data_IF_122153950086
#
_entry.id   IF_122153950086
#
_cell.length_a   1.000
_cell.length_b   1.000
_cell.length_c   1.000
_cell.angle_alpha   90.00
_cell.angle_beta   90.00
_cell.angle_gamma   90.00
#
_symmetry.space_group_name_H-M   'P 1'
#
loop_
_entity.id
_entity.type
_entity.pdbx_description
1 polymer ?
#
# COMPACT_ATOMS: atom_id res chain seq x y z
N UNK A 1 16.26 -7.15 2.47
CA UNK A 1 14.41 -6.78 2.30
C UNK A 1 14.29 -5.31 2.20
N UNK A 2 13.67 -5.45 1.19
CA UNK A 2 13.01 -3.88 0.70
C UNK A 2 11.33 -4.09 0.75
N UNK A 3 11.28 -4.94 0.02
CA UNK A 3 9.46 -5.03 0.19
C UNK A 3 8.73 -5.00 1.28
N UNK A 4 8.87 -5.35 2.31
CA UNK A 4 8.23 -5.07 3.73
C UNK A 4 8.01 -3.56 4.09
N UNK A 5 9.32 -2.91 3.94
CA UNK A 5 9.10 -1.18 4.09
C UNK A 5 8.07 -0.57 3.21
N UNK A 6 8.33 -0.89 1.63
CA UNK A 6 7.31 -0.69 0.78
C UNK A 6 5.70 -0.66 1.18
N UNK A 7 4.90 -1.94 1.75
CA UNK A 7 4.03 -2.30 2.18
C UNK A 7 3.23 -1.71 3.61
N UNK A 8 4.75 -1.65 4.33
CA UNK A 8 4.28 -0.79 5.34
C UNK A 8 4.29 0.79 5.58
N UNK A 9 4.79 1.15 4.34
CA UNK A 9 4.39 2.74 4.68
C UNK A 9 3.11 2.96 3.68
N UNK A 10 2.84 2.07 2.50
CA UNK A 10 1.47 1.97 2.37
C UNK A 10 0.24 1.80 2.93
N UNK A 11 0.27 0.45 4.17
CA UNK A 11 -0.58 0.28 5.50
C UNK A 11 -0.71 1.69 6.09
N UNK A 12 0.39 2.41 6.62
CA UNK A 12 0.72 3.31 7.26
C UNK A 12 -0.54 4.66 6.81
N UNK A 13 -0.14 4.88 5.14
CA UNK A 13 -0.48 6.20 4.34
C UNK A 13 -2.15 5.68 4.28
N UNK A 14 -2.93 4.55 4.42
CA UNK A 14 -4.12 4.04 3.87
C UNK A 14 -4.45 4.77 5.01
N UNK A 15 -4.00 4.42 6.79
CA UNK A 15 -4.79 4.39 7.49
C UNK A 15 -4.96 5.94 8.20
N UNK A 16 -3.70 6.09 7.89
CA UNK A 16 -3.82 7.84 7.94
C UNK A 16 -4.41 8.41 7.42
N UNK A 17 -5.16 8.22 6.46
CA UNK A 17 -6.05 8.53 5.20
C UNK A 17 -7.80 8.41 5.86
N UNK A 18 -8.22 9.24 5.77
CA UNK A 18 -9.97 9.09 6.62
C UNK A 18 -10.81 8.17 5.61
N UNK A 19 -10.32 8.42 4.25
CA UNK A 19 -11.44 7.56 3.37
C UNK A 19 -11.04 5.91 2.75
N UNK A 20 -9.75 5.82 3.44
CA UNK A 20 -8.52 4.23 3.12
C UNK A 20 -8.69 4.37 1.87
N UNK A 21 -8.24 4.81 0.48
CA UNK A 21 -8.47 5.19 -0.28
C UNK A 21 -6.81 4.73 -0.96
N UNK A 22 -6.48 3.95 -2.08
CA UNK A 22 -5.31 3.87 -2.17
C UNK A 22 -4.76 4.91 -3.73
N UNK A 23 -6.26 5.55 -3.92
CA UNK A 23 -5.84 7.23 -4.69
C UNK A 23 -5.41 7.93 -3.65
N UNK A 24 -5.70 8.00 -2.85
CA UNK A 24 -5.60 8.98 -1.85
C UNK A 24 -4.32 8.93 -1.18
N UNK A 25 -3.82 7.55 -0.83
CA UNK A 25 -2.41 6.94 -0.34
C UNK A 25 -1.21 6.94 -1.39
N UNK A 26 -1.41 7.07 -2.87
CA UNK A 26 -0.76 7.47 -3.87
C UNK A 26 -0.35 8.29 -4.14
N UNK A 27 -1.33 9.50 -3.46
CA UNK A 27 -0.63 10.96 -3.65
C UNK A 27 0.30 11.02 -3.01
N UNK A 28 0.24 11.04 -1.57
CA UNK A 28 1.35 10.81 -0.83
C UNK A 28 2.19 9.69 -0.65
N UNK A 29 2.49 8.68 -1.82
CA UNK A 29 3.90 7.98 -1.49
C UNK A 29 4.30 8.32 -3.15
N UNK A 30 3.37 9.63 -3.95
CA UNK A 30 3.67 9.35 -5.12
C UNK A 30 4.18 8.37 -5.68
N UNK A 31 3.45 7.33 -6.07
CA UNK A 31 3.59 5.93 -6.95
C UNK A 31 1.92 6.16 -7.50
N UNK A 32 1.67 5.33 -8.47
CA UNK A 32 0.17 4.93 -9.03
C UNK A 32 -0.76 4.32 -7.92
N UNK A 33 -1.67 4.57 -7.83
CA UNK A 33 -3.32 3.00 -6.79
C UNK A 33 -2.76 1.79 -7.43
N UNK A 34 -2.77 1.60 -8.63
CA UNK A 34 -2.57 0.45 -8.67
C UNK A 34 -1.09 0.16 -8.86
N UNK A 35 -0.16 0.56 -8.17
CA UNK A 35 1.44 -0.29 -7.57
C UNK A 35 0.68 -0.45 -6.18
N UNK A 36 0.56 0.42 -5.66
CA UNK A 36 0.17 0.13 -4.27
C UNK A 36 -0.95 -1.06 -3.81
N UNK A 37 -1.77 -1.45 -4.86
CA UNK A 37 -2.92 -2.65 -4.75
C UNK A 37 -2.14 -3.85 -5.32
N UNK A 38 -1.47 -3.69 -6.23
CA UNK A 38 -0.42 -4.91 -6.66
C UNK A 38 0.59 -5.25 -5.47
N UNK A 39 1.47 -4.34 -4.26
CA UNK A 39 2.04 -4.21 -3.45
C UNK A 39 1.51 -5.30 -2.66
N UNK A 40 0.10 -4.70 -1.95
CA UNK A 40 -0.67 -5.37 -1.09
C UNK A 40 -0.98 -6.32 -1.21
N UNK A 41 -1.58 -6.88 -2.14
CA UNK A 41 -2.46 -8.02 -3.10
C UNK A 41 -0.62 -8.98 -3.13
N UNK A 42 -0.19 -8.89 -3.47
CA UNK A 42 1.56 -9.42 -3.30
C UNK A 42 1.62 -9.78 -2.01
N UNK A 43 1.19 -8.91 -0.87
CA UNK A 43 2.07 -9.37 0.44
C UNK A 43 0.72 -10.57 0.86
N UNK A 44 -0.27 -9.94 0.43
CA UNK A 44 -1.58 -10.97 0.74
C UNK A 44 -1.10 -12.50 0.39
N UNK A 45 -1.15 -12.85 -1.10
CA UNK A 45 -0.31 -13.51 -1.22
C UNK A 45 0.91 -14.45 -0.69
N UNK A 46 1.95 -13.68 -0.17
CA UNK A 46 2.86 -14.28 0.20
C UNK A 46 2.64 -14.63 1.60
N UNK A 47 1.30 -14.04 2.26
CA UNK A 47 0.80 -14.31 3.65
C UNK A 47 -0.19 -15.76 3.50
N UNK A 48 -0.54 -16.10 2.10
CA UNK A 48 -1.36 -17.09 1.78
C UNK A 48 -2.71 -16.57 2.85
N UNK A 49 -2.97 -15.38 2.94
CA UNK A 49 -4.72 -14.69 3.10
C UNK A 49 -4.92 -14.19 2.05
#
# INVERSE_FOLDING_TARGET
>A
MKPLLDVLLILDALELEKEGSFAAASAKLFKTPSALSYTVHKLENDLNI
#
